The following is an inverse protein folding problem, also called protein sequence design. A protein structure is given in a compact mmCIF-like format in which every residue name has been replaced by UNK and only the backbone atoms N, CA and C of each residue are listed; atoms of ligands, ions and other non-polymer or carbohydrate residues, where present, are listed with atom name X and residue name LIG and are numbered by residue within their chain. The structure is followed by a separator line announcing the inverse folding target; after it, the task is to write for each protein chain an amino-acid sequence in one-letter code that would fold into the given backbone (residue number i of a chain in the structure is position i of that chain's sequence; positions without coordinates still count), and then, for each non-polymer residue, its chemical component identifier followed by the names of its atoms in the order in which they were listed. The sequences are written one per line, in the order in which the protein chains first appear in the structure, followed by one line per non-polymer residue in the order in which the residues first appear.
data_IF_212768284061
#
_entry.id   IF_212768284061
#
_cell.length_a   1.000
_cell.length_b   1.000
_cell.length_c   1.000
_cell.angle_alpha   90.00
_cell.angle_beta   90.00
_cell.angle_gamma   90.00
#
_symmetry.space_group_name_H-M   'P 1'
#
loop_
_entity.id
_entity.type
_entity.pdbx_description
1 polymer ?
#
# COMPACT_ATOMS: atom_id res chain seq x y z
N UNK A 1 -0.99 1.60 33.11
CA UNK A 1 -1.11 2.13 31.52
C UNK A 1 0.81 1.86 32.04
N UNK A 2 1.61 0.45 31.82
CA UNK A 2 2.93 0.64 32.10
C UNK A 2 3.73 0.88 30.64
N UNK A 3 4.17 1.89 30.36
CA UNK A 3 4.88 2.69 29.62
C UNK A 3 5.58 1.78 29.12
N UNK A 4 6.10 1.22 28.09
CA UNK A 4 6.80 -0.01 27.01
C UNK A 4 7.74 0.93 26.54
N UNK A 5 9.22 1.15 27.13
CA UNK A 5 10.34 2.29 26.63
C UNK A 5 11.46 1.25 26.18
N UNK A 6 12.14 1.03 24.94
CA UNK A 6 12.70 -0.15 24.73
C UNK A 6 14.21 0.66 24.71
N UNK A 7 15.35 -0.44 24.90
CA UNK A 7 16.65 0.20 24.92
C UNK A 7 16.42 0.20 23.68
N UNK A 8 16.72 1.17 22.47
CA UNK A 8 17.12 1.77 21.28
C UNK A 8 18.97 1.57 21.30
N UNK A 9 19.64 0.18 21.14
CA UNK A 9 20.85 0.70 20.86
C UNK A 9 20.85 0.54 18.98
N UNK A 10 21.75 1.92 18.55
CA UNK A 10 21.53 1.87 17.37
C UNK A 10 23.09 2.02 17.11
N UNK A 11 23.58 1.35 16.77
CA UNK A 11 25.34 1.06 15.96
C UNK A 11 25.10 0.90 14.47
N UNK A 12 25.38 2.24 14.08
CA UNK A 12 25.81 2.62 12.46
C UNK A 12 27.33 2.70 12.18
N UNK A 13 27.93 1.24 11.70
CA UNK A 13 29.38 1.61 11.22
C UNK A 13 28.51 1.69 9.26
N UNK A 14 29.40 2.40 9.18
CA UNK A 14 29.98 2.95 7.59
C UNK A 14 31.34 2.38 6.94
N UNK A 15 31.28 1.44 6.65
CA UNK A 15 32.46 0.67 5.94
C UNK A 15 33.33 1.98 6.10
N UNK A 16 34.85 1.47 5.87
CA UNK A 16 35.76 2.47 6.04
C UNK A 16 36.87 2.59 7.17
N UNK A 17 36.37 2.93 8.52
CA UNK A 17 37.13 2.62 9.70
C UNK A 17 37.07 1.75 10.58
N UNK A 18 38.11 1.28 10.75
CA UNK A 18 38.02 0.04 11.24
C UNK A 18 38.89 0.01 12.84
N UNK A 19 37.69 -0.11 13.34
CA UNK A 19 37.86 -0.19 14.87
C UNK A 19 36.49 -0.57 15.56
N UNK A 20 36.57 -1.50 16.45
CA UNK A 20 35.41 -2.01 17.32
C UNK A 20 34.71 -0.95 17.94
N UNK A 21 33.68 -0.74 17.38
CA UNK A 21 32.50 0.50 17.85
C UNK A 21 31.77 -0.57 19.16
N UNK A 22 31.18 0.59 19.75
CA UNK A 22 30.85 -0.35 21.40
C UNK A 22 29.91 1.15 21.83
N UNK A 23 28.77 0.66 22.51
CA UNK A 23 27.71 1.81 22.48
C UNK A 23 27.31 1.31 23.77
N UNK A 24 26.58 1.79 24.53
CA UNK A 24 25.92 1.41 25.75
C UNK A 24 24.92 2.33 26.16
N UNK A 25 23.59 1.62 26.48
CA UNK A 25 22.49 1.91 26.57
C UNK A 25 21.32 1.02 28.20
N UNK A 26 21.07 1.98 28.72
CA UNK A 26 20.73 1.56 29.92
C UNK A 26 18.87 1.71 30.00
N UNK A 27 18.35 0.42 29.99
CA UNK A 27 17.02 0.29 30.14
C UNK A 27 15.94 0.76 31.35
N UNK A 28 14.71 1.07 31.19
CA UNK A 28 14.14 1.42 32.54
C UNK A 28 13.89 0.28 33.29
N UNK A 29 13.50 -0.83 33.41
CA UNK A 29 12.81 -1.61 33.77
C UNK A 29 14.39 -2.71 34.64
N UNK A 30 15.59 -2.06 34.53
CA UNK A 30 16.65 -2.59 35.03
C UNK A 30 17.25 -3.62 34.50
N UNK A 31 17.25 -3.52 32.84
CA UNK A 31 18.26 -4.37 32.11
C UNK A 31 19.09 -3.34 31.56
N UNK A 32 20.61 -3.27 31.27
CA UNK A 32 21.50 -2.83 30.50
C UNK A 32 21.62 -3.27 29.73
N UNK A 33 22.47 -3.15 28.84
CA UNK A 33 22.91 -3.31 27.27
C UNK A 33 24.36 -2.63 26.89
N UNK A 34 25.37 -3.50 26.85
CA UNK A 34 26.20 -3.45 25.83
C UNK A 34 26.64 -3.98 24.36
N UNK A 35 26.69 -3.23 23.61
CA UNK A 35 26.45 -3.99 21.89
C UNK A 35 27.65 -3.33 21.81
N UNK A 36 28.52 -4.55 20.29
CA UNK A 36 29.98 -3.93 19.97
C UNK A 36 29.31 -4.87 18.64
N UNK A 37 30.10 -4.37 17.37
CA UNK A 37 30.04 -4.60 16.22
C UNK A 37 31.43 -5.15 15.78
N UNK A 38 32.03 -6.05 15.06
CA UNK A 38 32.90 -6.91 14.86
C UNK A 38 32.90 -7.00 13.06
N UNK A 39 33.57 -6.89 12.79
CA UNK A 39 34.35 -8.27 11.27
C UNK A 39 35.61 -8.53 11.26
N UNK A 40 35.30 -9.91 11.15
CA UNK A 40 36.74 -10.76 11.18
C UNK A 40 36.24 -11.92 9.77
N UNK A 41 37.31 -11.75 9.33
CA UNK A 41 37.42 -12.72 7.83
C UNK A 41 36.13 -12.87 7.18
N UNK A 42 35.92 -11.25 6.78
CA UNK A 42 34.44 -11.73 5.56
C UNK A 42 33.10 -11.87 6.80
N UNK A 43 32.97 -12.28 8.09
CA UNK A 43 31.66 -12.74 8.89
C UNK A 43 31.78 -11.22 9.76
N UNK A 44 30.27 -10.68 9.51
CA UNK A 44 29.90 -9.64 10.59
C UNK A 44 29.36 -10.24 11.50
N UNK A 45 29.70 -9.97 12.91
CA UNK A 45 29.06 -9.75 14.21
C UNK A 45 28.76 -9.20 14.96
N UNK A 46 27.68 -9.43 15.45
CA UNK A 46 26.80 -8.23 16.77
C UNK A 46 27.30 -9.16 17.97
N UNK A 47 27.55 -8.76 18.80
CA UNK A 47 27.33 -9.30 20.05
C UNK A 47 27.05 -8.07 21.17
N UNK A 48 25.96 -8.56 22.18
CA UNK A 48 25.33 -7.77 22.67
C UNK A 48 25.60 -8.44 24.58
N UNK A 49 26.18 -8.03 25.31
CA UNK A 49 26.07 -7.91 27.06
C UNK A 49 24.85 -7.34 27.34
N UNK A 50 24.15 -8.28 28.09
CA UNK A 50 22.95 -7.65 29.08
C UNK A 50 23.36 -8.19 30.20
N UNK A 51 22.86 -7.53 30.89
CA UNK A 51 23.17 -6.84 32.63
C UNK A 51 21.73 -7.25 33.26
N UNK A 52 20.92 -7.46 34.02
CA UNK A 52 19.74 -7.25 35.18
C UNK A 52 19.92 -7.59 36.37
N UNK A 53 19.81 -5.84 36.81
CA UNK A 53 19.58 -5.26 37.73
C UNK A 53 18.47 -5.38 38.88
N UNK A 54 17.72 -6.30 38.29
CA UNK A 54 16.41 -6.74 38.78
C UNK A 54 16.97 -7.63 39.59
N UNK A 55 15.82 -8.19 40.82
CA UNK A 55 16.10 -9.13 41.53
C UNK A 55 15.34 -10.76 41.08
N UNK A 56 14.88 -10.63 39.95
CA UNK A 56 13.53 -11.45 39.18
C UNK A 56 14.88 -12.04 37.44
N UNK A 57 14.56 -13.49 36.95
CA UNK A 57 15.13 -13.52 36.08
C UNK A 57 13.96 -12.78 34.56
N UNK A 58 14.90 -11.64 34.14
CA UNK A 58 13.94 -11.01 33.12
C UNK A 58 14.75 -12.00 31.56
N UNK A 59 14.04 -11.75 30.35
CA UNK A 59 14.03 -11.88 28.52
C UNK A 59 14.10 -11.01 27.85
N UNK A 60 15.24 -10.85 26.93
CA UNK A 60 15.64 -9.99 26.27
C UNK A 60 15.58 -10.37 24.36
N UNK A 61 15.11 -10.30 23.75
CA UNK A 61 15.10 -10.10 22.42
C UNK A 61 15.70 -9.34 21.66
N UNK A 62 16.89 -9.71 21.15
CA UNK A 62 18.31 -8.87 20.83
C UNK A 62 18.44 -9.94 18.97
N UNK A 63 18.61 -9.08 18.37
CA UNK A 63 18.08 -8.20 16.78
C UNK A 63 19.41 -7.76 16.64
N UNK A 64 19.90 -8.31 15.21
CA UNK A 64 21.01 -7.89 14.78
C UNK A 64 20.68 -7.79 12.42
N UNK A 65 20.93 -6.92 12.27
CA UNK A 65 20.27 -6.56 11.16
C UNK A 65 21.49 -5.55 10.19
N UNK A 66 22.08 -5.82 8.61
CA UNK A 66 22.69 -5.80 7.95
C UNK A 66 21.68 -4.76 6.82
N UNK A 67 22.12 -3.25 6.53
CA UNK A 67 21.21 -3.05 5.37
C UNK A 67 22.42 -2.30 4.35
N UNK A 68 22.07 -2.62 3.15
CA UNK A 68 22.80 -1.80 2.48
C UNK A 68 21.88 -1.06 1.26
N UNK A 69 22.85 0.03 1.08
CA UNK A 69 21.86 1.61 0.46
C UNK A 69 20.64 1.45 0.96
N UNK A 70 20.57 1.59 2.30
CA UNK A 70 19.23 1.69 2.55
C UNK A 70 17.93 0.60 2.43
N UNK A 71 18.84 -0.49 1.89
CA UNK A 71 17.68 -1.69 1.94
C UNK A 71 17.95 -2.88 2.89
N UNK A 72 17.02 -4.09 4.10
CA UNK A 72 17.83 -4.69 4.79
C UNK A 72 18.38 -6.10 3.50
N UNK A 73 19.42 -5.91 3.63
CA UNK A 73 20.26 -7.28 3.37
C UNK A 73 20.38 -8.83 4.06
N UNK A 74 20.27 -8.64 5.32
CA UNK A 74 20.08 -10.07 6.26
C UNK A 74 19.75 -9.40 7.72
N UNK A 75 18.90 -10.39 8.56
CA UNK A 75 18.60 -10.18 9.51
C UNK A 75 19.05 -11.45 10.64
N UNK A 76 19.16 -11.25 11.93
CA UNK A 76 19.40 -12.51 12.67
C UNK A 76 18.32 -11.83 14.26
N UNK A 77 17.57 -13.01 14.84
CA UNK A 77 17.08 -12.64 15.85
C UNK A 77 17.04 -13.93 16.77
N UNK A 78 17.38 -13.41 18.16
CA UNK A 78 17.30 -14.34 19.31
C UNK A 78 17.15 -14.09 20.98
N UNK A 79 16.31 -14.25 21.61
CA UNK A 79 15.65 -14.79 22.53
C UNK A 79 16.74 -14.95 24.03
N UNK A 80 16.86 -14.01 24.32
CA UNK A 80 18.04 -14.12 25.60
C UNK A 80 17.56 -14.41 27.09
N UNK A 81 17.79 -15.16 27.98
CA UNK A 81 17.42 -15.26 29.09
C UNK A 81 18.50 -14.96 30.18
N UNK A 82 17.89 -13.74 30.43
CA UNK A 82 18.87 -12.60 31.71
C UNK A 82 18.79 -13.18 32.99
N UNK A 83 19.87 -14.08 33.61
CA UNK A 83 19.52 -14.26 35.17
C UNK A 83 19.65 -12.63 36.17
N UNK A 84 18.46 -12.79 37.40
CA UNK A 84 18.75 -11.95 37.98
C UNK A 84 19.83 -11.88 38.46
N UNK A 85 20.07 -10.43 39.27
CA UNK A 85 21.63 -10.11 40.43
C UNK A 85 22.33 -9.81 39.70
N UNK A 86 22.52 -9.18 38.67
CA UNK A 86 23.78 -8.21 37.59
C UNK A 86 24.69 -9.26 36.91
N UNK A 87 24.04 -10.29 36.79
CA UNK A 87 24.90 -11.30 35.69
C UNK A 87 24.87 -10.72 34.90
N UNK A 88 25.98 -10.31 33.98
CA UNK A 88 26.19 -9.89 32.69
C UNK A 88 25.83 -11.30 31.80
N UNK A 89 25.22 -11.72 30.85
CA UNK A 89 25.18 -12.52 29.90
C UNK A 89 25.14 -12.14 28.30
N UNK A 90 26.23 -12.56 27.93
CA UNK A 90 26.68 -12.36 26.79
C UNK A 90 25.84 -13.25 25.50
N UNK A 91 25.23 -12.56 24.13
CA UNK A 91 24.88 -12.74 23.44
C UNK A 91 25.28 -12.21 22.15
N UNK A 92 26.37 -13.52 21.14
CA UNK A 92 26.87 -13.44 19.85
C UNK A 92 26.24 -13.13 18.82
N UNK A 93 25.43 -12.86 17.49
CA UNK A 93 24.64 -12.96 16.49
C UNK A 93 25.73 -13.19 15.40
N UNK A 94 25.97 -13.96 14.46
CA UNK A 94 27.02 -13.84 13.54
C UNK A 94 25.71 -13.57 12.05
N UNK A 95 26.49 -12.84 11.02
CA UNK A 95 25.90 -13.34 9.69
C UNK A 95 27.15 -13.58 8.88
N UNK A 96 27.02 -14.40 8.36
CA UNK A 96 27.78 -15.13 6.89
C UNK A 96 27.74 -14.05 5.99
N UNK A 97 28.82 -13.19 5.85
CA UNK A 97 28.99 -11.78 4.76
C UNK A 97 29.38 -12.53 3.15
N UNK A 98 29.26 -13.72 3.06
CA UNK A 98 29.00 -14.48 1.50
C UNK A 98 28.72 -14.01 0.55
N UNK A 99 27.48 -12.65 0.73
CA UNK A 99 26.96 -12.02 -0.26
C UNK A 99 27.96 -10.89 -0.21
N UNK A 100 28.04 -10.27 -1.03
CA UNK A 100 29.14 -9.11 -1.42
C UNK A 100 28.28 -7.62 -0.56
N UNK A 101 29.00 -7.30 0.52
CA UNK A 101 28.38 -6.58 1.41
C UNK A 101 29.05 -5.64 0.48
N UNK A 102 28.27 -4.36 -0.02
CA UNK A 102 28.87 -3.05 -0.62
C UNK A 102 29.93 -2.34 0.39
N UNK A 103 30.62 -1.47 -0.16
CA UNK A 103 31.81 -0.91 0.28
C UNK A 103 30.61 0.32 1.41
N UNK A 104 29.59 0.83 1.53
CA UNK A 104 28.46 0.76 2.43
C UNK A 104 27.51 -0.03 2.71
N UNK A 105 27.70 -0.41 3.77
CA UNK A 105 26.23 -1.33 4.82
C UNK A 105 26.26 -0.63 6.29
N UNK A 106 25.11 -0.07 6.01
CA UNK A 106 24.51 0.24 7.78
C UNK A 106 24.23 -1.28 8.74
N UNK A 107 24.86 -1.51 9.51
CA UNK A 107 24.18 -2.78 10.40
C UNK A 107 23.72 -1.68 11.77
N UNK A 108 23.01 -2.13 12.16
CA UNK A 108 21.91 -2.09 13.13
C UNK A 108 21.64 -3.32 14.22
N UNK A 109 22.11 -2.85 15.89
CA UNK A 109 22.16 -4.14 17.18
C UNK A 109 21.25 -3.61 17.92
N UNK A 110 19.88 -3.80 17.91
CA UNK A 110 18.90 -3.40 18.81
C UNK A 110 18.74 -4.79 20.29
N UNK A 111 17.82 -4.17 20.89
CA UNK A 111 17.76 -5.04 22.64
C UNK A 111 16.37 -4.63 22.81
N UNK A 112 15.29 -5.59 23.18
CA UNK A 112 14.05 -5.37 23.69
C UNK A 112 13.56 -6.16 24.87
N UNK A 113 12.93 -5.92 25.56
CA UNK A 113 12.80 -6.23 26.86
C UNK A 113 10.97 -7.04 26.58
N UNK A 114 10.88 -8.29 27.34
CA UNK A 114 9.93 -9.02 26.95
C UNK A 114 8.51 -8.64 26.37
N UNK A 115 8.19 -9.27 24.95
CA UNK A 115 7.68 -8.79 23.86
C UNK A 115 6.32 -9.92 24.09
N UNK A 116 6.24 -10.87 25.18
CA UNK A 116 5.51 -12.21 25.52
C UNK A 116 4.22 -11.53 26.02
N UNK A 117 3.46 -10.69 26.16
CA UNK A 117 2.01 -10.32 26.71
C UNK A 117 0.81 -9.70 25.14
N UNK A 118 1.98 -9.90 24.28
CA UNK A 118 1.38 -9.38 22.69
C UNK A 118 1.72 -10.25 21.38
N UNK A 119 1.32 -11.93 21.80
CA UNK A 119 1.57 -12.57 20.54
C UNK A 119 1.00 -12.29 19.11
N UNK A 120 -0.02 -10.79 19.20
CA UNK A 120 -0.10 -10.59 17.76
C UNK A 120 0.19 -9.65 17.51
N UNK A 121 1.59 -9.04 18.22
CA UNK A 121 2.12 -7.53 18.04
C UNK A 121 3.44 -8.20 16.92
N UNK A 122 4.08 -9.29 17.41
CA UNK A 122 4.90 -9.81 16.51
C UNK A 122 4.86 -10.01 15.07
N UNK A 123 3.64 -10.70 14.77
CA UNK A 123 3.40 -10.59 13.65
C UNK A 123 3.39 -9.24 12.49
N UNK A 124 2.30 -8.29 13.11
CA UNK A 124 1.95 -7.02 13.22
C UNK A 124 2.82 -5.79 12.83
N UNK A 125 4.20 -5.95 13.67
CA UNK A 125 5.36 -5.12 13.67
C UNK A 125 6.08 -5.63 12.50
N UNK A 126 6.37 -6.60 12.26
CA UNK A 126 7.46 -7.13 11.34
C UNK A 126 6.57 -7.03 9.88
N UNK A 127 5.75 -7.20 9.89
CA UNK A 127 4.41 -7.19 8.39
C UNK A 127 4.71 -5.64 8.45
N UNK A 128 4.20 -4.79 9.33
CA UNK A 128 4.54 -3.22 9.68
C UNK A 128 5.60 -2.74 8.92
N UNK A 129 7.02 -3.32 9.35
CA UNK A 129 8.15 -2.94 9.23
C UNK A 129 8.62 -3.27 7.48
N UNK A 130 7.97 -4.16 6.59
CA UNK A 130 7.70 -5.24 5.55
C UNK A 130 7.17 -4.20 4.97
N UNK A 131 5.78 -3.64 5.36
CA UNK A 131 4.86 -2.63 4.55
C UNK A 131 5.42 -1.30 4.57
N UNK A 132 6.03 -0.58 5.75
CA UNK A 132 7.19 -0.05 5.63
C UNK A 132 8.52 0.48 4.49
N UNK A 133 8.81 -1.03 4.45
CA UNK A 133 9.98 -1.45 3.48
C UNK A 133 9.62 -1.13 2.19
N UNK A 134 8.34 -2.23 1.79
CA UNK A 134 7.83 -1.83 0.31
C UNK A 134 6.86 -0.11 0.50
N UNK A 135 7.12 0.49 0.81
CA UNK A 135 6.31 1.77 0.89
C UNK A 135 4.82 1.81 1.15
N UNK A 136 4.17 1.03 1.80
CA UNK A 136 2.85 0.51 1.99
C UNK A 136 2.16 1.48 2.98
N UNK A 137 1.25 2.16 2.55
CA UNK A 137 0.57 3.42 3.97
C UNK A 137 -0.60 2.87 5.39
N UNK A 138 -0.98 1.43 4.57
CA UNK A 138 -1.84 0.68 5.29
C UNK A 138 -1.75 -0.88 5.86
N UNK A 139 -2.00 -1.19 6.62
CA UNK A 139 -1.90 -2.53 6.87
C UNK A 139 -3.35 -3.00 6.68
N UNK A 140 -3.73 -4.04 6.14
CA UNK A 140 -5.18 -5.09 6.01
C UNK A 140 -5.71 -5.01 7.38
N UNK A 141 -7.17 -4.84 7.14
CA UNK A 141 -8.19 -5.40 8.55
C UNK A 141 -7.65 -6.44 8.91
N UNK A 142 -7.35 -6.56 10.71
CA UNK A 142 -7.28 -7.32 11.39
C UNK A 142 -9.07 -7.86 11.35
N UNK A 143 -8.80 -9.22 10.79
CA UNK A 143 -9.68 -10.46 10.85
C UNK A 143 -9.49 -10.86 11.89
N UNK A 144 -11.10 -11.62 12.22
CA UNK A 144 -11.56 -12.33 12.78
C UNK A 144 -12.11 -13.43 12.40
N UNK A 145 -12.04 -14.56 12.36
CA UNK A 145 -11.89 -15.94 12.00
C UNK A 145 -12.34 -16.03 10.88
N UNK A 146 -11.67 -15.35 9.64
CA UNK A 146 -11.88 -14.70 8.35
C UNK A 146 -12.80 -16.31 7.46
N UNK A 147 -14.01 -15.99 6.30
CA UNK A 147 -14.16 -16.85 5.56
C UNK A 147 -13.16 -16.64 4.21
N UNK A 148 -12.41 -17.54 4.10
CA UNK A 148 -12.30 -17.29 2.54
C UNK A 148 -13.24 -17.86 1.22
N UNK A 149 -13.02 -17.16 0.42
CA UNK A 149 -13.90 -17.31 -0.82
C UNK A 149 -12.59 -17.24 -2.22
N UNK A 150 -12.52 -18.68 -2.32
CA UNK A 150 -11.40 -18.60 -3.87
C UNK A 150 -12.80 -18.65 -5.14
N UNK A 151 -12.37 -17.79 -5.78
CA UNK A 151 -12.99 -17.39 -6.80
C UNK A 151 -12.70 -18.60 -8.52
N UNK A 152 -13.30 -18.50 -8.93
CA UNK A 152 -12.90 -19.08 -10.26
C UNK A 152 -12.69 -18.38 -11.11
N UNK A 153 -12.03 -18.73 -12.68
CA UNK A 153 -12.01 -17.27 -13.61
C UNK A 153 -13.21 -16.99 -14.01
N UNK A 154 -14.55 -17.41 -14.06
CA UNK A 154 -15.74 -16.98 -14.25
C UNK A 154 -16.79 -17.70 -13.11
N UNK A 155 -17.99 -17.39 -13.02
CA UNK A 155 -18.88 -16.70 -12.46
C UNK A 155 -19.16 -16.14 -11.38
N UNK A 156 -20.33 -15.93 -10.47
CA UNK A 156 -20.48 -15.02 -9.72
C UNK A 156 -20.04 -14.77 -8.28
N UNK A 157 -20.09 -13.79 -8.28
CA UNK A 157 -19.80 -13.23 -6.51
C UNK A 157 -20.93 -13.13 -5.48
N UNK A 158 -20.92 -13.68 -4.75
CA UNK A 158 -21.85 -14.56 -3.35
C UNK A 158 -22.05 -12.79 -2.64
N UNK A 159 -23.12 -13.10 -2.48
CA UNK A 159 -23.20 -11.66 -1.38
C UNK A 159 -22.87 -12.54 0.25
N UNK A 160 -21.86 -11.63 1.12
CA UNK A 160 -21.43 -11.56 2.24
C UNK A 160 -22.11 -11.53 3.16
N UNK A 161 -21.45 -12.12 4.14
CA UNK A 161 -22.49 -11.63 5.61
C UNK A 161 -21.97 -10.61 6.79
N UNK A 162 -22.50 -9.80 6.84
CA UNK A 162 -22.16 -8.49 7.65
C UNK A 162 -21.37 -8.85 9.05
N UNK A 163 -21.43 -9.70 9.41
CA UNK A 163 -21.39 -10.41 10.79
C UNK A 163 -19.54 -11.06 10.60
N UNK A 164 -19.34 -11.40 9.73
CA UNK A 164 -18.19 -11.80 9.02
C UNK A 164 -16.81 -11.50 8.56
N UNK A 165 -16.06 -11.69 8.73
CA UNK A 165 -14.62 -11.20 7.82
C UNK A 165 -14.55 -12.32 6.62
N UNK A 166 -13.99 -11.48 5.81
CA UNK A 166 -13.74 -12.66 4.36
C UNK A 166 -12.26 -12.20 3.71
N UNK A 167 -11.79 -13.31 3.26
CA UNK A 167 -10.23 -13.16 2.57
C UNK A 167 -11.01 -13.74 1.06
N UNK A 168 -10.61 -12.89 -0.07
CA UNK A 168 -11.12 -13.13 -1.17
C UNK A 168 -10.31 -13.77 -1.89
N UNK A 169 -9.88 -14.62 -2.88
CA UNK A 169 -8.70 -15.01 -3.87
C UNK A 169 -9.40 -15.36 -4.87
N UNK A 170 -8.11 -14.52 -6.08
CA UNK A 170 -8.39 -14.34 -7.23
C UNK A 170 -7.98 -15.91 -7.78
N UNK A 171 -8.49 -16.12 -8.89
CA UNK A 171 -7.84 -17.80 -9.29
C UNK A 171 -6.07 -17.19 -9.47
N UNK A 172 -5.24 -18.28 -8.83
CA UNK A 172 -4.11 -18.09 -8.74
C UNK A 172 -2.83 -17.78 -10.28
N UNK A 173 -3.42 -19.07 -11.21
CA UNK A 173 -3.06 -19.72 -12.43
C UNK A 173 -3.27 -18.43 -13.53
N UNK A 174 -4.66 -17.81 -13.73
CA UNK A 174 -5.17 -17.25 -14.83
C UNK A 174 -6.04 -15.63 -14.38
N UNK A 175 -6.15 -15.16 -15.17
CA UNK A 175 -7.09 -13.70 -14.97
C UNK A 175 -8.25 -13.95 -14.59
N UNK A 176 -9.13 -13.80 -13.50
CA UNK A 176 -10.78 -13.52 -13.40
C UNK A 176 -11.25 -12.64 -14.68
N UNK A 177 -12.15 -13.31 -15.55
CA UNK A 177 -12.62 -12.20 -16.46
C UNK A 177 -14.53 -11.79 -16.25
N UNK A 178 -14.66 -12.03 -14.57
CA UNK A 178 -15.99 -11.70 -14.54
C UNK A 178 -15.74 -10.57 -13.20
N UNK A 179 -16.63 -9.58 -13.02
CA UNK A 179 -16.68 -8.50 -11.48
C UNK A 179 -16.71 -9.48 -10.60
N UNK A 180 -15.70 -8.99 -9.82
CA UNK A 180 -15.59 -9.34 -8.08
C UNK A 180 -16.59 -8.18 -7.49
N UNK A 181 -17.86 -8.82 -7.07
CA UNK A 181 -18.88 -7.65 -6.58
C UNK A 181 -18.76 -8.12 -4.76
N UNK A 182 -18.36 -7.15 -4.16
CA UNK A 182 -17.95 -7.20 -2.97
C UNK A 182 -19.41 -6.24 -2.20
N UNK A 183 -20.15 -7.33 -1.86
CA UNK A 183 -21.86 -6.77 -1.19
C UNK A 183 -21.66 -7.76 0.06
N UNK A 184 -21.44 -6.84 1.30
CA UNK A 184 -21.79 -7.03 2.61
C UNK A 184 -20.16 -8.04 2.71
N UNK A 185 -20.34 -7.60 4.06
CA UNK A 185 -19.10 -8.69 4.81
C UNK A 185 -18.74 -7.41 6.47
N UNK A 186 -18.28 -7.77 7.04
CA UNK A 186 -17.82 -7.13 8.49
C UNK A 186 -16.61 -6.16 8.10
N UNK A 187 -15.42 -7.25 7.45
CA UNK A 187 -13.86 -6.63 6.83
C UNK A 187 -13.80 -7.40 5.36
N UNK A 188 -13.27 -7.58 4.79
CA UNK A 188 -12.83 -7.51 3.59
C UNK A 188 -11.33 -7.30 2.75
N UNK A 189 -10.40 -8.85 2.40
CA UNK A 189 -9.39 -8.68 2.04
C UNK A 189 -9.35 -9.01 0.83
N UNK A 190 -8.71 -8.36 -0.30
CA UNK A 190 -8.38 -9.11 -1.43
C UNK A 190 -6.99 -8.80 -1.81
N UNK A 191 -6.28 -9.93 -2.23
CA UNK A 191 -4.50 -9.52 -1.99
C UNK A 191 -4.18 -10.31 -3.05
N UNK A 192 -3.69 -9.41 -4.21
CA UNK A 192 -2.79 -10.32 -5.30
C UNK A 192 -4.08 -10.85 -6.02
N UNK A 193 -3.62 -11.40 -7.26
CA UNK A 193 -4.74 -12.02 -8.60
C UNK A 193 -4.81 -10.81 -9.58
N UNK A 194 -5.04 -11.14 -10.95
CA UNK A 194 -5.22 -10.41 -11.65
C UNK A 194 -7.04 -10.52 -12.66
N UNK A 195 -7.21 -9.56 -12.66
CA UNK A 195 -8.76 -9.53 -13.21
C UNK A 195 -8.92 -8.60 -14.87
N UNK A 196 -9.56 -9.32 -15.88
CA UNK A 196 -9.67 -8.84 -17.21
C UNK A 196 -10.48 -8.43 -16.73
N UNK A 197 -11.04 -6.76 -17.30
CA UNK A 197 -12.45 -6.17 -17.99
C UNK A 197 -13.24 -7.19 -18.22
N UNK A 198 -14.50 -7.48 -17.94
CA UNK A 198 -15.55 -8.43 -18.28
C UNK A 198 -15.97 -7.81 -19.94
N UNK A 199 -16.22 -8.86 -20.46
CA UNK A 199 -16.87 -8.54 -21.82
C UNK A 199 -18.19 -7.77 -22.29
N UNK A 200 -17.71 -6.41 -23.06
CA UNK A 200 -18.72 -5.23 -23.00
C UNK A 200 -19.88 -5.88 -23.38
N UNK A 201 -20.26 -7.09 -23.25
CA UNK A 201 -21.80 -7.31 -23.61
C UNK A 201 -22.32 -7.91 -22.07
N UNK A 202 -21.55 -8.33 -21.08
CA UNK A 202 -22.23 -8.86 -19.72
C UNK A 202 -22.75 -7.92 -19.13
N UNK A 203 -23.53 -8.42 -18.14
CA UNK A 203 -24.43 -7.71 -17.07
C UNK A 203 -23.71 -6.43 -16.64
N UNK A 204 -22.53 -6.69 -16.30
CA UNK A 204 -22.06 -5.73 -15.40
C UNK A 204 -20.29 -6.04 -15.99
N UNK A 205 -19.78 -4.65 -16.90
CA UNK A 205 -18.47 -4.52 -17.17
C UNK A 205 -17.23 -3.98 -16.29
N UNK A 206 -17.76 -4.31 -14.83
CA UNK A 206 -16.67 -3.73 -14.10
C UNK A 206 -15.22 -4.66 -13.51
N UNK A 207 -14.02 -4.74 -13.37
CA UNK A 207 -13.58 -5.31 -12.75
C UNK A 207 -13.68 -5.86 -11.32
N UNK A 208 -13.83 -4.82 -10.21
CA UNK A 208 -14.21 -4.66 -8.87
C UNK A 208 -15.37 -3.58 -8.89
N UNK A 209 -15.95 -4.05 -7.91
CA UNK A 209 -18.05 -3.88 -7.47
C UNK A 209 -18.03 -3.35 -5.91
N UNK A 210 -17.77 -2.68 -5.43
CA UNK A 210 -18.41 -2.67 -4.05
C UNK A 210 -19.32 -2.15 -3.85
N UNK A 211 -20.00 -2.80 -3.26
CA UNK A 211 -21.55 -2.10 -2.71
C UNK A 211 -21.65 -2.34 -1.04
N UNK A 212 -23.06 -2.01 -0.65
CA UNK A 212 -22.58 -1.63 1.20
C UNK A 212 -22.37 -2.87 1.71
N UNK A 213 -21.79 -2.70 3.13
CA UNK A 213 -21.96 -4.04 4.34
C UNK A 213 -22.25 -3.94 5.80
N UNK A 214 -21.25 -4.12 6.34
CA UNK A 214 -21.21 -3.71 8.01
C UNK A 214 -20.79 -2.11 8.48
N UNK A 215 -21.47 -1.21 8.98
CA UNK A 215 -21.07 -0.03 8.92
C UNK A 215 -19.67 0.06 9.42
N UNK A 216 -19.07 1.01 8.91
CA UNK A 216 -17.57 1.72 9.16
C UNK A 216 -16.29 0.22 9.30
N UNK A 217 -16.99 -0.29 7.87
CA UNK A 217 -15.73 -1.78 7.63
C UNK A 217 -14.78 -1.36 7.18
N UNK A 218 -13.61 -1.92 6.73
CA UNK A 218 -12.75 -1.61 5.98
C UNK A 218 -12.66 -2.87 4.56
N UNK A 219 -13.03 -2.62 3.07
CA UNK A 219 -12.39 -3.54 2.38
C UNK A 219 -11.21 -3.04 1.82
N UNK A 220 -10.01 -4.10 2.06
CA UNK A 220 -8.67 -3.55 0.99
C UNK A 220 -8.06 -4.72 -0.18
N UNK A 221 -7.85 -3.48 -0.60
CA UNK A 221 -7.68 -4.62 -1.97
C UNK A 221 -5.86 -3.91 -1.99
N UNK A 222 -5.09 -5.35 -2.28
CA UNK A 222 -3.51 -4.99 -2.81
C UNK A 222 -3.18 -5.94 -3.70
N UNK A 223 -1.99 -4.97 -4.39
CA UNK A 223 -1.45 -6.01 -5.07
C UNK A 223 -1.93 -6.95 -6.28
N UNK A 224 -3.79 -5.85 -6.99
CA UNK A 224 -3.98 -6.43 -8.12
C UNK A 224 -3.96 -5.47 -9.81
N UNK A 225 -3.37 -6.84 -10.49
CA UNK A 225 -3.47 -6.18 -11.50
C UNK A 225 -5.07 -6.17 -12.28
N UNK A 226 -5.78 -4.85 -13.39
CA UNK A 226 -6.26 -4.93 -13.65
C UNK A 226 -5.96 -4.97 -15.49
N UNK A 227 -6.75 -5.65 -16.58
CA UNK A 227 -6.23 -4.99 -18.01
C UNK A 227 -7.72 -5.39 -18.31
N UNK A 228 -7.33 -4.68 -19.77
CA UNK A 228 -8.33 -4.78 -20.21
C UNK A 228 -7.99 -4.53 -21.85
N UNK A 229 -8.84 -5.63 -23.08
CA UNK A 229 -8.34 -6.23 -23.62
C UNK A 229 -9.53 -5.67 -25.24
N UNK A 230 -8.86 -5.78 -26.43
CA UNK A 230 -9.84 -5.02 -27.56
C UNK A 230 -10.67 -4.11 -27.01
N UNK A 231 -11.80 -3.97 -27.41
CA UNK A 231 -12.73 -3.17 -27.07
C UNK A 231 -14.30 -3.31 -26.13
N UNK A 232 -13.49 -4.28 -25.32
CA UNK A 232 -14.23 -4.54 -23.57
C UNK A 232 -14.54 -3.07 -23.32
N UNK A 233 -15.10 -2.40 -22.27
CA UNK A 233 -15.16 -1.25 -21.45
C UNK A 233 -15.37 -1.47 -20.13
N UNK A 234 -15.33 -0.98 -19.16
CA UNK A 234 -15.77 -0.40 -17.95
C UNK A 234 -15.07 -0.28 -17.11
N UNK A 235 -15.23 0.03 -15.62
CA UNK A 235 -14.33 0.38 -14.20
C UNK A 235 -13.86 -0.65 -14.09
N UNK A 236 -12.47 -0.49 -13.46
CA UNK A 236 -11.52 -1.15 -12.73
C UNK A 236 -12.23 -1.10 -11.32
N UNK A 237 -12.56 0.34 -10.75
CA UNK A 237 -13.26 -0.11 -9.13
C UNK A 237 -14.31 0.51 -9.10
N UNK A 238 -15.54 0.25 -9.29
CA UNK A 238 -16.60 1.18 -8.95
C UNK A 238 -16.92 0.84 -7.53
N UNK A 239 -17.67 1.97 -6.91
CA UNK A 239 -17.86 2.44 -5.38
C UNK A 239 -19.15 2.74 -5.10
N UNK A 240 -20.26 1.89 -4.45
CA UNK A 240 -21.30 2.33 -3.67
C UNK A 240 -21.40 1.59 -2.29
N UNK A 241 -20.80 2.36 -1.33
CA UNK A 241 -20.97 2.00 -0.40
C UNK A 241 -20.16 3.30 -0.25
N UNK A 242 -21.29 4.19 0.43
CA UNK A 242 -21.42 5.22 1.79
C UNK A 242 -20.83 5.18 3.27
N UNK A 243 -20.83 4.14 3.99
CA UNK A 243 -20.48 3.37 5.07
C UNK A 243 -19.05 3.09 5.14
N UNK A 244 -18.68 2.98 3.88
CA UNK A 244 -17.11 1.57 4.02
C UNK A 244 -15.75 2.41 3.18
N UNK A 245 -14.99 2.20 3.84
CA UNK A 245 -13.64 2.65 3.90
C UNK A 245 -13.02 1.77 3.01
N UNK A 246 -12.55 2.08 1.62
CA UNK A 246 -12.05 1.14 0.81
C UNK A 246 -10.56 2.12 0.64
N UNK A 247 -9.47 0.38 1.04
CA UNK A 247 -8.31 0.78 0.82
C UNK A 247 -7.54 -0.10 -0.25
N UNK A 248 -6.61 0.66 -1.41
CA UNK A 248 -6.41 0.45 -2.38
C UNK A 248 -4.83 0.95 -2.42
N UNK A 249 -3.62 -0.51 -2.74
CA UNK A 249 -2.56 -0.37 -2.38
C UNK A 249 -1.78 -1.35 -3.64
N UNK A 250 -0.91 -0.71 -3.88
CA UNK A 250 0.16 -1.78 -4.81
C UNK A 250 -1.06 -2.00 -6.19
N UNK A 251 -1.83 -0.87 -6.91
CA UNK A 251 -2.75 -1.33 -7.46
C UNK A 251 -2.35 -1.08 -9.08
N UNK A 252 -2.83 -1.71 -10.32
CA UNK A 252 -2.41 -1.50 -11.18
C UNK A 252 -3.28 -1.77 -12.92
N UNK A 253 -3.52 -0.64 -13.18
CA UNK A 253 -4.68 -0.88 -14.70
C UNK A 253 -4.04 -0.16 -15.92
N UNK A 254 -4.15 -1.67 -16.84
CA UNK A 254 -3.12 -1.40 -17.81
C UNK A 254 -4.62 -1.43 -18.82
N UNK A 255 -4.08 -0.31 -19.56
CA UNK A 255 -5.17 -0.08 -20.96
C UNK A 255 -6.54 -0.05 -21.03
N UNK A 256 -7.06 0.66 -19.99
CA UNK A 256 -8.57 1.07 -19.29
C UNK A 256 -9.14 1.13 -20.63
N UNK A 257 -10.43 1.04 -20.96
CA UNK A 257 -10.75 1.79 -22.69
C UNK A 257 -12.49 1.95 -21.87
N UNK A 258 -12.87 3.26 -21.87
CA UNK A 258 -14.12 3.49 -21.97
C UNK A 258 -14.55 4.41 -23.34
N UNK A 259 -16.20 4.92 -23.76
CA UNK A 259 -16.04 5.07 -25.02
C UNK A 259 -17.36 6.42 -25.07
N UNK A 260 -17.51 7.74 -25.48
CA UNK A 260 -18.39 8.26 -25.26
C UNK A 260 -18.82 8.48 -26.98
N UNK A 261 -20.34 8.40 -26.85
CA UNK A 261 -21.00 8.72 -27.94
C UNK A 261 -21.04 7.94 -29.39
N UNK A 262 -21.03 6.86 -28.70
CA UNK A 262 -20.80 5.54 -29.97
C UNK A 262 -22.07 4.88 -30.15
N UNK A 263 -22.11 4.14 -31.39
CA UNK A 263 -23.65 3.28 -31.27
C UNK A 263 -23.35 2.34 -30.35
N UNK A 264 -22.79 1.54 -29.86
CA UNK A 264 -22.63 0.71 -28.78
C UNK A 264 -23.74 1.44 -28.10
N UNK A 265 -23.24 2.63 -27.67
CA UNK A 265 -23.66 3.62 -26.18
C UNK A 265 -22.37 4.38 -25.88
N UNK A 266 -22.89 4.91 -24.47
CA UNK A 266 -21.99 5.84 -23.77
C UNK A 266 -21.41 5.11 -22.82
N UNK A 267 -20.47 4.77 -22.38
CA UNK A 267 -19.55 4.22 -21.27
C UNK A 267 -18.26 4.23 -20.75
N UNK A 268 -18.18 5.13 -19.63
CA UNK A 268 -17.31 5.71 -18.79
C UNK A 268 -16.28 4.44 -18.25
N UNK A 269 -15.22 4.88 -18.20
CA UNK A 269 -14.46 3.92 -17.95
C UNK A 269 -13.64 4.44 -17.08
N UNK A 270 -13.79 4.18 -15.80
CA UNK A 270 -12.87 4.80 -14.87
C UNK A 270 -12.10 4.27 -14.09
N UNK A 271 -10.59 4.38 -13.81
CA UNK A 271 -9.65 3.58 -13.09
C UNK A 271 -10.47 3.34 -11.63
N UNK A 272 -10.75 4.34 -10.79
CA UNK A 272 -11.84 4.59 -9.35
C UNK A 272 -12.82 5.62 -9.32
N UNK A 273 -13.82 5.01 -9.23
CA UNK A 273 -15.16 5.79 -9.65
C UNK A 273 -16.09 5.45 -7.74
N UNK A 274 -16.02 6.42 -7.11
CA UNK A 274 -16.87 6.23 -5.82
C UNK A 274 -18.18 7.39 -5.96
N UNK A 275 -19.37 6.42 -7.17
CA UNK A 275 -20.08 7.07 -7.58
C UNK A 275 -21.37 7.04 -6.88
N UNK A 276 -21.05 5.93 -6.24
CA UNK A 276 -22.29 5.55 -5.23
C UNK A 276 -22.33 6.04 -3.62
N UNK A 277 -20.97 7.08 -3.91
CA UNK A 277 -20.27 7.20 -2.10
C UNK A 277 -19.30 6.58 -1.67
N UNK A 278 -18.94 6.80 -0.23
CA UNK A 278 -17.82 5.52 -0.18
C UNK A 278 -17.23 6.42 1.06
N UNK A 279 -17.36 6.19 2.43
CA UNK A 279 -17.17 6.48 3.56
C UNK A 279 -15.73 7.25 3.43
N UNK A 280 -14.76 6.54 2.85
CA UNK A 280 -13.50 6.74 2.86
C UNK A 280 -12.43 6.22 1.67
N UNK A 281 -11.77 6.85 1.21
CA UNK A 281 -11.22 5.85 -0.28
C UNK A 281 -9.40 6.34 0.30
N UNK A 282 -8.76 5.50 0.26
CA UNK A 282 -7.45 5.42 0.41
C UNK A 282 -6.71 4.88 -0.38
N UNK A 283 -5.69 5.86 -1.55
CA UNK A 283 -5.14 4.73 -2.42
C UNK A 283 -3.43 5.38 -2.01
N UNK A 284 -2.89 4.15 -2.11
CA UNK A 284 -1.70 4.58 -2.35
C UNK A 284 -0.75 3.69 -3.23
N UNK A 285 -0.10 4.01 -3.80
CA UNK A 285 0.59 3.50 -4.78
C UNK A 285 -0.02 2.93 -6.33
N UNK A 286 -0.02 3.52 -6.65
CA UNK A 286 -1.82 3.06 -8.29
C UNK A 286 -0.80 3.87 -9.47
N UNK A 287 -0.53 2.74 -10.03
CA UNK A 287 -0.25 2.89 -11.86
C UNK A 287 -1.37 2.74 -12.56
N UNK A 288 -1.97 3.75 -13.32
CA UNK A 288 -3.24 3.40 -13.83
C UNK A 288 -3.09 4.25 -15.63
N UNK A 289 -3.61 2.94 -16.78
CA UNK A 289 -3.43 3.73 -17.73
C UNK A 289 -5.03 3.82 -18.11
N UNK A 290 -5.66 4.86 -19.38
CA UNK A 290 -7.39 4.66 -19.37
C UNK A 290 -7.33 5.89 -20.84
N UNK A 291 -8.14 5.49 -21.64
CA UNK A 291 -8.08 6.20 -22.97
C UNK A 291 -8.80 7.44 -22.24
N UNK A 292 -9.65 7.00 -21.30
CA UNK A 292 -11.15 7.88 -20.90
C UNK A 292 -10.47 8.72 -19.65
N UNK A 293 -10.90 7.71 -18.66
CA UNK A 293 -10.53 8.42 -17.47
C UNK A 293 -9.93 7.63 -16.18
N UNK A 294 -9.48 9.00 -15.47
CA UNK A 294 -8.55 7.55 -14.31
C UNK A 294 -9.45 8.02 -12.76
N UNK A 295 -9.32 9.00 -12.12
CA UNK A 295 -9.69 9.21 -10.92
C UNK A 295 -11.07 9.97 -11.09
N UNK A 296 -12.41 9.33 -11.43
CA UNK A 296 -13.58 10.11 -11.22
C UNK A 296 -14.42 9.93 -9.55
N UNK A 297 -13.59 11.03 -8.83
CA UNK A 297 -13.94 11.42 -7.35
C UNK A 297 -15.44 11.85 -6.96
N UNK A 298 -16.54 12.36 -8.62
CA UNK A 298 -17.83 12.86 -8.48
C UNK A 298 -18.68 11.76 -7.66
N UNK A 299 -19.33 12.26 -6.49
CA UNK A 299 -20.77 11.44 -6.39
C UNK A 299 -21.67 11.52 -6.90
N UNK A 300 -22.57 10.88 -7.55
CA UNK A 300 -23.65 11.01 -8.86
C UNK A 300 -24.82 10.26 -7.55
N UNK A 301 -24.76 9.54 -6.86
CA UNK A 301 -26.37 9.46 -5.95
C UNK A 301 -26.03 9.61 -4.53
N UNK A 302 -24.67 9.34 -3.67
CA UNK A 302 -24.62 9.55 -2.25
C UNK A 302 -23.73 10.46 -2.31
N UNK A 303 -22.93 10.66 -0.94
CA UNK A 303 -22.24 11.72 -0.60
C UNK A 303 -20.78 10.54 -0.64
N UNK A 304 -19.66 11.43 -0.70
CA UNK A 304 -17.93 10.77 -0.32
C UNK A 304 -18.19 11.21 0.47
N UNK A 305 -17.38 10.87 1.49
CA UNK A 305 -16.27 11.25 2.85
C UNK A 305 -14.86 10.87 2.32
N UNK A 306 -14.10 11.40 3.15
CA UNK A 306 -12.28 11.87 2.63
C UNK A 306 -11.73 11.10 2.05
N UNK A 307 -10.49 11.81 1.09
CA UNK A 307 -10.12 10.81 0.10
C UNK A 307 -8.33 11.22 0.79
N UNK A 308 -7.69 10.01 0.71
CA UNK A 308 -6.26 10.23 0.85
C UNK A 308 -5.55 9.18 -0.17
N UNK A 309 -5.19 10.03 -1.45
CA UNK A 309 -4.57 9.61 -2.59
C UNK A 309 -3.16 10.12 -2.55
N UNK A 310 -2.02 8.69 -2.66
CA UNK A 310 -0.55 8.80 -2.16
C UNK A 310 -0.04 8.43 -3.44
N UNK A 311 0.98 8.74 -4.00
CA UNK A 311 1.91 8.08 -5.15
C UNK A 311 1.40 7.22 -6.41
N UNK A 312 0.56 8.22 -6.77
CA UNK A 312 0.09 7.82 -7.98
C UNK A 312 0.51 8.20 -9.09
N UNK A 313 0.71 7.74 -10.32
CA UNK A 313 0.94 8.06 -12.00
C UNK A 313 0.01 7.66 -12.45
N UNK A 314 -0.98 8.26 -13.46
CA UNK A 314 -2.11 8.24 -14.10
C UNK A 314 -1.45 8.99 -15.45
N UNK A 315 -1.92 7.78 -16.90
CA UNK A 315 -1.34 7.66 -17.75
C UNK A 315 -2.70 8.27 -19.03
N UNK A 316 -2.87 8.93 -19.47
CA UNK A 316 -4.25 9.22 -20.96
C UNK A 316 -3.59 8.96 -21.77
N UNK A 317 -4.12 7.20 -22.26
CA UNK A 317 -3.78 6.99 -23.53
C UNK A 317 -4.56 7.70 -24.54
N UNK A 318 -3.75 7.31 -25.87
CA UNK A 318 -4.35 7.72 -27.32
C UNK A 318 -5.53 7.10 -27.28
N UNK A 319 -7.17 7.93 -28.21
CA UNK A 319 -8.11 7.59 -28.36
C UNK A 319 -7.48 6.52 -29.89
N UNK A 320 -7.98 5.23 -29.66
CA UNK A 320 -7.55 4.58 -30.99
C UNK A 320 -8.56 3.44 -31.65
N UNK A 321 -10.06 3.84 -31.27
CA UNK A 321 -11.28 3.99 -31.82
C UNK A 321 -12.02 4.72 -31.68
N UNK A 322 -13.56 4.97 -32.82
CA UNK A 322 -14.17 5.94 -32.57
C UNK A 322 -14.83 6.48 -31.13
N UNK A 323 -14.93 7.39 -31.16
CA UNK A 323 -15.42 7.82 -29.48
C UNK A 323 -14.79 7.40 -28.22
N UNK A 324 -13.42 6.67 -28.44
CA UNK A 324 -12.45 6.73 -27.74
C UNK A 324 -11.32 7.86 -26.51
N UNK A 325 -12.10 8.28 -26.21
CA UNK A 325 -11.87 9.44 -25.51
C UNK A 325 -12.68 10.16 -24.85
N UNK A 326 -12.18 10.91 -23.81
CA UNK A 326 -12.93 11.46 -22.80
C UNK A 326 -12.56 11.83 -21.22
N UNK A 327 -13.82 12.69 -20.73
CA UNK A 327 -12.68 12.66 -19.10
C UNK A 327 -11.63 13.39 -18.57
N UNK A 328 -10.82 13.44 -17.49
CA UNK A 328 -10.19 13.86 -16.95
C UNK A 328 -9.09 12.61 -16.60
N UNK A 329 -7.88 12.85 -16.09
CA UNK A 329 -7.09 11.76 -15.32
C UNK A 329 -7.38 11.93 -13.71
N UNK A 330 -7.69 13.50 -13.16
CA UNK A 330 -8.17 13.25 -12.10
C UNK A 330 -9.42 14.62 -12.47
N UNK A 331 -10.64 13.75 -12.04
CA UNK A 331 -11.55 14.69 -11.20
C UNK A 331 -12.24 14.48 -9.88
N UNK A 332 -11.70 15.74 -9.23
CA UNK A 332 -12.14 15.66 -8.05
C UNK A 332 -13.78 16.15 -7.77
N UNK A 333 -14.47 15.99 -6.72
CA UNK A 333 -15.66 16.17 -5.93
C UNK A 333 -16.19 17.17 -5.91
N UNK A 334 -17.49 17.33 -6.89
CA UNK A 334 -18.21 19.09 -6.25
C UNK A 334 -19.96 18.47 -6.62
N UNK A 335 -19.99 17.41 -6.62
CA UNK A 335 -21.62 17.10 -6.06
C UNK A 335 -21.93 17.13 -4.67
N UNK A 336 -21.05 16.37 -3.86
CA UNK A 336 -21.54 16.14 -2.41
C UNK A 336 -21.78 17.37 -1.90
N UNK A 337 -22.81 17.51 -1.23
CA UNK A 337 -23.05 18.73 -0.37
C UNK A 337 -22.44 19.17 0.13
N UNK A 338 -21.18 18.54 1.08
CA UNK A 338 -20.16 18.78 2.33
C UNK A 338 -19.33 17.95 1.22
N UNK A 339 -18.44 18.64 0.08
CA UNK A 339 -17.08 18.08 -0.31
C UNK A 339 -15.83 17.48 0.44
N UNK A 340 -15.90 16.16 -0.07
CA UNK A 340 -14.93 15.53 0.64
C UNK A 340 -13.46 16.02 1.11
N UNK A 341 -13.15 15.95 2.34
CA UNK A 341 -11.55 16.18 2.93
C UNK A 341 -10.89 15.19 1.64
N UNK A 342 -9.83 16.11 0.55
CA UNK A 342 -9.28 15.23 -0.22
C UNK A 342 -7.88 15.63 0.24
N UNK A 343 -6.75 14.89 -0.01
CA UNK A 343 -5.07 14.62 0.19
C UNK A 343 -4.73 14.52 -0.95
N UNK A 344 -4.06 15.05 -1.72
CA UNK A 344 -3.34 15.10 -3.10
C UNK A 344 -1.73 14.66 -2.74
N UNK A 345 -0.89 13.74 -2.04
CA UNK A 345 0.62 13.69 -2.47
C UNK A 345 1.40 13.03 -3.11
N UNK A 346 2.28 13.44 -4.31
CA UNK A 346 3.02 12.82 -5.38
C UNK A 346 2.06 11.83 -6.42
N UNK A 347 1.18 12.84 -6.87
CA UNK A 347 -0.07 12.47 -7.37
C UNK A 347 0.50 13.00 -9.23
N UNK A 348 1.15 12.21 -10.43
CA UNK A 348 1.10 13.17 -11.36
C UNK A 348 0.32 11.99 -12.20
N UNK A 349 0.07 12.66 -14.12
CA UNK A 349 -0.45 12.88 -14.41
C UNK A 349 0.46 12.95 -15.85
N UNK A 350 0.23 12.03 -16.74
CA UNK A 350 0.83 12.43 -18.08
C UNK A 350 -0.39 12.16 -18.97
N UNK A 351 -0.69 13.64 -19.57
CA UNK A 351 -1.80 14.16 -20.44
C UNK A 351 -1.73 13.65 -21.61
N UNK A 352 -2.29 13.22 -22.71
CA UNK A 352 -3.06 13.29 -23.55
C UNK A 352 -1.87 13.90 -24.44
N UNK A 353 -1.11 13.19 -25.98
CA UNK A 353 -0.33 13.80 -26.85
C UNK A 353 -0.71 15.22 -27.27
N UNK A 354 -0.18 16.40 -27.28
CA UNK A 354 -0.94 17.75 -27.86
C UNK A 354 -1.42 18.14 -26.62
N UNK A 355 -1.92 17.74 -25.27
CA UNK A 355 -2.73 17.93 -24.56
C UNK A 355 -1.50 18.99 -23.17
N UNK A 356 -1.90 19.64 -22.41
CA UNK A 356 -1.83 20.40 -21.26
C UNK A 356 -1.92 19.65 -19.79
N UNK A 357 -1.42 20.12 -18.62
CA UNK A 357 -1.84 19.59 -17.51
C UNK A 357 -3.39 20.13 -17.35
N UNK A 358 -3.66 21.16 -17.04
CA UNK A 358 -4.88 21.62 -17.16
C UNK A 358 -6.26 21.30 -17.59
N UNK A 359 -5.79 20.37 -18.93
CA UNK A 359 -6.97 19.20 -19.26
C UNK A 359 -6.79 18.22 -19.20
N UNK A 360 -5.77 17.60 -18.09
CA UNK A 360 -6.31 16.38 -17.90
C UNK A 360 -6.52 16.22 -16.51
N UNK A 361 -6.78 17.54 -15.56
CA UNK A 361 -7.25 17.18 -14.85
C UNK A 361 -9.33 17.88 -14.40
N UNK A 362 -9.75 17.90 -13.38
CA UNK A 362 -10.82 18.72 -13.23
C UNK A 362 -11.20 19.10 -11.96
N UNK A 363 -11.57 20.35 -11.12
CA UNK A 363 -12.31 21.33 -12.58
C UNK A 363 -11.60 21.65 -12.98
N UNK A 364 -11.46 22.11 -14.51
CA UNK A 364 -10.72 23.63 -14.95
C UNK A 364 -11.09 24.45 -15.25
N UNK A 365 -11.67 25.35 -14.18
CA UNK A 365 -12.21 26.76 -13.95
C UNK A 365 -11.53 27.80 -13.52
N UNK A 366 -12.05 28.78 -12.82
CA UNK A 366 -11.21 29.56 -12.13
C UNK A 366 -10.59 29.25 -10.87
N UNK A 367 -11.33 28.20 -10.47
CA UNK A 367 -10.59 27.25 -8.93
C UNK A 367 -9.17 26.74 -9.18
N UNK A 368 -8.92 26.66 -10.72
CA UNK A 368 -7.74 25.86 -10.66
C UNK A 368 -6.78 27.01 -11.30
N UNK A 369 -5.40 26.42 -10.59
CA UNK A 369 -4.03 27.15 -10.61
C UNK A 369 -3.48 26.30 -11.22
N UNK A 370 -2.53 26.87 -12.09
CA UNK A 370 -1.36 26.11 -12.77
C UNK A 370 0.04 26.78 -12.70
N UNK A 371 0.92 26.01 -12.28
CA UNK A 371 2.48 26.94 -12.17
C UNK A 371 2.86 27.69 -13.37
N UNK A 372 3.57 28.39 -13.19
CA UNK A 372 4.18 29.58 -14.01
C UNK A 372 4.69 28.08 -15.41
N UNK A 373 5.68 27.27 -15.15
CA UNK A 373 5.71 26.03 -16.13
C UNK A 373 5.08 24.95 -16.42
N UNK A 374 3.90 25.11 -16.19
CA UNK A 374 2.68 24.41 -16.50
C UNK A 374 3.28 23.26 -15.66
N UNK A 375 3.52 22.59 -15.04
CA UNK A 375 3.77 21.31 -14.59
C UNK A 375 3.14 21.15 -13.05
N UNK A 376 2.27 21.75 -12.27
CA UNK A 376 1.60 21.48 -11.03
C UNK A 376 0.54 21.80 -11.55
N UNK A 377 -1.04 21.41 -10.86
CA UNK A 377 -2.32 21.78 -10.60
C UNK A 377 -2.54 22.06 -9.11
N UNK A 378 -3.24 22.71 -9.10
CA UNK A 378 -4.11 22.63 -7.64
C UNK A 378 -4.96 23.19 -7.34
N UNK A 379 -6.13 23.73 -6.35
CA UNK A 379 -7.37 24.19 -5.90
C UNK A 379 -6.98 25.29 -5.06
N UNK A 380 -6.14 26.44 -4.76
CA UNK A 380 -6.47 26.71 -3.49
C UNK A 380 -7.60 27.92 -3.60
N UNK A 381 -8.29 27.78 -4.15
CA UNK A 381 -9.94 28.09 -3.36
C UNK A 381 -10.97 27.14 -3.15
N UNK A 382 -10.54 25.65 -3.32
CA UNK A 382 -10.93 24.34 -2.66
C UNK A 382 -10.58 24.13 -1.43
N UNK A 383 -10.89 24.76 -0.56
CA UNK A 383 -10.37 24.90 1.10
C UNK A 383 -10.21 22.80 1.67
N UNK A 384 -11.28 22.30 0.72
CA UNK A 384 -10.93 20.88 1.80
C UNK A 384 -10.34 19.95 0.65
N UNK A 385 -9.61 20.37 -0.50
CA UNK A 385 -8.47 20.09 -0.78
C UNK A 385 -7.23 20.47 -0.55
N UNK A 386 -6.39 19.29 -0.44
CA UNK A 386 -4.89 19.77 0.25
C UNK A 386 -4.07 19.07 -0.83
N UNK A 387 -2.96 19.70 -1.44
CA UNK A 387 -1.95 19.12 -2.60
C UNK A 387 -2.40 19.40 -3.79
N UNK A 388 -1.58 18.26 -4.82
CA UNK A 388 -2.19 18.83 -6.35
C UNK A 388 -1.39 18.15 -6.93
N UNK A 389 -1.57 17.95 -8.62
CA UNK A 389 -1.41 17.36 -9.26
C UNK A 389 -0.14 17.55 -10.49
N UNK A 390 0.80 16.57 -10.23
CA UNK A 390 1.95 17.16 -11.37
C UNK A 390 1.91 16.62 -12.77
N UNK A 391 3.27 16.87 -13.84
CA UNK A 391 3.25 16.48 -15.12
C UNK A 391 4.16 15.49 -14.46
N UNK A 392 3.67 14.38 -14.83
CA UNK A 392 4.66 13.21 -14.67
C UNK A 392 6.16 13.80 -15.64
N UNK A 393 7.37 13.54 -14.83
CA UNK A 393 8.48 13.48 -15.47
C UNK A 393 9.04 12.81 -16.86
N UNK A 394 9.70 12.99 -17.78
CA UNK A 394 10.16 12.27 -18.76
C UNK A 394 10.98 11.33 -17.97
N UNK A 395 10.30 9.53 -18.37
CA UNK A 395 10.98 8.67 -17.96
C UNK A 395 10.57 8.46 -16.43
N UNK A 396 10.09 8.92 -15.39
CA UNK A 396 9.65 8.75 -14.02
C UNK A 396 9.00 7.37 -14.11
N UNK A 397 9.67 6.59 -13.16
CA UNK A 397 9.50 5.24 -13.35
C UNK A 397 7.82 5.08 -12.49
N UNK A 398 7.00 4.02 -12.60
CA UNK A 398 6.03 4.24 -12.37
C UNK A 398 5.78 3.53 -11.17
N UNK A 399 4.81 3.72 -9.94
CA UNK A 399 4.81 3.39 -8.58
C UNK A 399 4.37 2.17 -8.27
N UNK A 400 3.98 1.67 -9.18
CA UNK A 400 3.67 -0.22 -9.90
C UNK A 400 4.15 -0.40 -10.78
N UNK A 401 5.38 -0.62 -10.61
CA UNK A 401 5.85 -0.89 -12.04
C UNK A 401 5.55 -2.34 -13.12
N UNK A 402 5.39 -2.68 -14.22
CA UNK A 402 4.37 -3.91 -14.68
C UNK A 402 5.14 -5.20 -14.45
N UNK A 403 4.29 -6.32 -14.23
CA UNK A 403 4.92 -7.07 -13.47
C UNK A 403 4.88 -7.52 -12.07
N UNK A 404 5.33 -6.20 -10.92
CA UNK A 404 5.06 -6.16 -9.74
C UNK A 404 4.52 -6.63 -9.03
N UNK A 405 2.96 -6.38 -9.71
CA UNK A 405 1.32 -6.91 -9.02
C UNK A 405 0.39 -7.64 -9.92
N UNK A 406 -0.43 -8.54 -9.69
CA UNK A 406 -1.40 -9.89 -10.46
C UNK A 406 -0.59 -11.31 -9.95
N UNK A 407 -0.97 -11.96 -10.63
CA UNK A 407 -0.74 -13.20 -10.34
C UNK A 407 0.44 -13.54 -9.97
N UNK A 408 0.26 -14.12 -8.52
CA UNK A 408 1.70 -14.58 -8.19
C UNK A 408 2.13 -13.50 -6.97
N UNK A 409 1.63 -12.41 -6.95
CA UNK A 409 1.68 -11.03 -5.58
C UNK A 409 1.86 -11.42 -4.64
N UNK A 410 3.44 -11.41 -4.14
CA UNK A 410 3.09 -11.67 -2.20
C UNK A 410 3.07 -10.28 -1.77
N UNK A 411 2.00 -10.62 -0.28
CA UNK A 411 1.99 -9.47 0.00
C UNK A 411 3.34 -9.18 1.01
N UNK A 412 3.81 -7.84 1.33
CA UNK A 412 4.95 -7.66 2.69
C UNK A 412 4.36 -7.83 3.59
N UNK A 413 2.99 -7.98 3.92
CA UNK A 413 2.31 -7.83 5.10
C UNK A 413 2.70 -9.66 5.61
N UNK A 414 2.85 -10.20 5.00
CA UNK A 414 2.93 -11.96 4.97
C UNK A 414 2.03 -12.66 4.21
N UNK A 415 2.20 -14.12 4.69
CA UNK A 415 1.56 -15.57 4.36
C UNK A 415 -0.20 -15.86 4.96
N UNK A 416 -0.10 -14.94 5.52
CA UNK A 416 -1.52 -14.60 6.61
C UNK A 416 -2.42 -14.28 5.93
N UNK A 417 -2.60 -13.92 4.34
CA UNK A 417 -3.59 -13.48 3.57
C UNK A 417 -3.11 -14.25 2.60
#
# INVERSE_FOLDING_TARGET
MKTFLSCILALTVICGVWFPLSTSAAGTEGLSAEGRISLQEGQITGSVELTNHTGTQQSADVMFAVYEDDTLAAIRTKRVAVPAGETAVTQTLALDANATVSESATVKLMVWEDLLLCRPLCSAVQTSLAALRAGLSWEPPALENPTVIDFAPTGYSPKLDDNKDYILRLPPDEPRTETVRIRGGRNVVLIGGQIEIPDRNASDHRAIYIEDGAPGRTVHIEGVLVTCHGENEGDAIAISAPNTIVQVENFRVENLQGAKDTNAGHNHSDIIQPWGGVLELRVDHLTGSSNYQGLFLNADYNQNGAFILKNINLTANAEWFDGAGGGYMIWLDEKSSLPPQTVLENVYVTPRSGANLGKAVHPDDDTLAISSDGAFAAWPSLTHVRGGVSLAPEGMPDFVPAGSVGIGYVSPWGNLY
#
